data_IF_331248077675
#
_entry.id   IF_331248077675
#
_cell.length_a   1.000
_cell.length_b   1.000
_cell.length_c   1.000
_cell.angle_alpha   90.00
_cell.angle_beta   90.00
_cell.angle_gamma   90.00
#
_symmetry.space_group_name_H-M   'P 1'
#
loop_
_entity.id
_entity.type
_entity.pdbx_description
1 polymer ?
#
# COMPACT_ATOMS: atom_id res chain seq x y z
N UNK A 1 32.30 12.38 5.55
CA UNK A 1 33.06 12.31 4.22
C UNK A 1 33.65 13.77 4.19
N UNK A 2 34.64 13.53 3.44
CA UNK A 2 35.46 14.68 2.65
C UNK A 2 34.55 15.68 1.94
N UNK A 3 34.18 16.98 2.52
CA UNK A 3 33.77 17.76 1.37
C UNK A 3 34.99 18.80 0.80
N UNK A 4 34.68 18.10 -1.04
CA UNK A 4 35.71 18.26 -1.67
C UNK A 4 34.90 19.77 -1.92
N UNK A 5 36.34 20.69 -2.05
CA UNK A 5 36.02 22.19 -1.96
C UNK A 5 35.78 22.12 -3.46
N UNK A 6 34.65 22.73 -3.92
CA UNK A 6 34.43 23.01 -5.44
C UNK A 6 34.76 24.52 -5.39
N UNK A 7 35.54 25.01 -6.70
CA UNK A 7 35.84 26.49 -7.21
C UNK A 7 34.82 26.86 -8.07
N UNK A 8 33.70 26.59 -8.44
CA UNK A 8 33.07 27.55 -9.87
C UNK A 8 32.66 28.85 -9.26
N UNK A 9 31.69 28.98 -10.32
CA UNK A 9 31.23 30.57 -10.22
C UNK A 9 29.98 30.45 -9.19
N UNK A 10 28.78 28.99 -8.60
CA UNK A 10 28.16 29.18 -7.89
C UNK A 10 28.50 29.43 -6.93
N UNK A 11 29.92 28.65 -6.44
CA UNK A 11 30.51 28.21 -5.07
C UNK A 11 31.60 29.50 -4.54
N UNK A 12 31.21 30.60 -5.62
CA UNK A 12 31.61 31.87 -5.37
C UNK A 12 30.51 32.94 -4.89
N UNK A 13 29.23 32.95 -5.57
CA UNK A 13 28.57 33.33 -5.34
C UNK A 13 27.42 33.13 -3.83
N UNK A 14 27.43 32.01 -4.03
CA UNK A 14 27.10 31.46 -2.45
C UNK A 14 27.59 30.55 -2.05
N UNK A 15 28.35 30.90 -0.54
CA UNK A 15 29.05 30.43 0.52
C UNK A 15 29.41 29.16 0.00
N UNK A 16 30.94 28.25 0.28
CA UNK A 16 31.02 27.28 -0.32
C UNK A 16 30.36 26.09 0.44
N UNK A 17 29.98 26.70 2.28
CA UNK A 17 29.54 25.25 2.72
C UNK A 17 28.12 25.19 2.39
N UNK A 18 27.67 26.17 1.76
CA UNK A 18 26.20 26.16 1.36
C UNK A 18 26.23 24.87 -0.07
N UNK A 19 26.98 25.00 -0.88
CA UNK A 19 26.93 24.06 -2.17
C UNK A 19 26.77 22.72 -2.56
N UNK A 20 26.18 22.07 -1.76
CA UNK A 20 26.15 20.63 -1.63
C UNK A 20 25.09 20.06 -2.61
N UNK A 21 24.64 18.76 -2.98
CA UNK A 21 24.07 18.61 -4.01
C UNK A 21 22.47 18.88 -3.96
N UNK A 22 21.98 19.03 -2.30
CA UNK A 22 20.34 19.25 -2.19
C UNK A 22 20.45 20.77 -2.23
N UNK A 23 21.28 21.65 -2.17
CA UNK A 23 21.64 22.92 -2.50
C UNK A 23 21.28 23.32 -3.87
N UNK A 24 21.92 22.31 -5.27
CA UNK A 24 21.55 22.43 -6.34
C UNK A 24 20.40 22.26 -6.72
N UNK A 25 19.57 21.49 -6.09
CA UNK A 25 18.26 20.98 -6.13
C UNK A 25 17.33 22.09 -5.82
N UNK A 26 17.62 22.37 -4.44
CA UNK A 26 16.90 23.69 -4.24
C UNK A 26 16.77 25.03 -5.48
N UNK A 27 17.93 25.50 -5.77
CA UNK A 27 18.30 26.18 -6.64
C UNK A 27 17.87 25.69 -7.29
N UNK A 28 18.04 24.92 -8.65
CA UNK A 28 17.44 24.34 -9.94
C UNK A 28 15.76 24.83 -9.93
N UNK A 29 14.74 24.35 -8.40
CA UNK A 29 13.81 24.60 -8.38
C UNK A 29 13.36 26.11 -8.31
N UNK A 30 14.60 26.68 -7.39
CA UNK A 30 13.59 27.99 -7.12
C UNK A 30 14.30 29.23 -8.68
N UNK A 31 15.08 29.32 -9.27
CA UNK A 31 15.23 29.45 -10.59
C UNK A 31 13.66 29.32 -11.60
N UNK A 32 13.17 27.80 -11.89
CA UNK A 32 12.08 27.07 -12.18
C UNK A 32 10.70 27.56 -11.65
N UNK A 33 10.89 28.12 -10.73
CA UNK A 33 9.22 28.74 -9.94
C UNK A 33 9.63 30.20 -10.34
N UNK A 34 10.66 30.89 -10.49
CA UNK A 34 10.38 32.02 -10.80
C UNK A 34 10.38 32.55 -11.96
N UNK A 35 10.73 31.73 -13.24
CA UNK A 35 10.99 32.13 -14.74
C UNK A 35 10.32 30.74 -15.31
N UNK A 36 9.68 31.07 -16.80
CA UNK A 36 9.66 30.37 -17.94
C UNK A 36 10.47 29.85 -18.31
N UNK A 37 11.42 30.78 -18.53
CA UNK A 37 12.64 31.02 -19.37
C UNK A 37 13.87 29.77 -19.11
N UNK A 38 13.98 29.50 -17.87
CA UNK A 38 15.15 28.46 -17.53
C UNK A 38 14.24 26.54 -17.63
N UNK A 39 12.54 26.89 -17.91
CA UNK A 39 12.45 25.63 -18.42
C UNK A 39 13.09 24.79 -19.06
N UNK A 40 13.81 25.27 -19.70
CA UNK A 40 14.57 24.13 -20.67
C UNK A 40 16.15 23.91 -20.99
N UNK A 41 16.43 24.31 -19.19
CA UNK A 41 17.81 23.63 -18.79
C UNK A 41 17.02 22.31 -18.29
N UNK A 42 17.34 21.22 -19.17
CA UNK A 42 17.32 19.67 -18.52
C UNK A 42 18.18 19.85 -17.28
N UNK A 43 17.13 18.73 -16.04
CA UNK A 43 18.28 18.85 -14.98
C UNK A 43 18.99 17.93 -15.22
N UNK A 44 20.68 17.82 -14.55
CA UNK A 44 21.17 16.84 -15.19
C UNK A 44 23.05 17.95 -14.46
N UNK A 45 23.98 16.55 -15.73
CA UNK A 45 25.54 17.07 -15.17
C UNK A 45 25.79 18.54 -15.98
N UNK A 46 26.33 19.37 -14.99
CA UNK A 46 26.64 20.63 -15.37
C UNK A 46 25.74 21.63 -15.29
N UNK A 47 24.54 21.58 -14.63
CA UNK A 47 23.43 22.94 -14.39
C UNK A 47 24.18 23.91 -13.48
N UNK A 48 25.34 23.37 -12.48
CA UNK A 48 25.85 24.47 -11.60
C UNK A 48 26.32 25.50 -12.25
N UNK A 49 27.23 25.56 -13.11
CA UNK A 49 27.65 26.64 -14.23
C UNK A 49 26.46 27.23 -14.43
N UNK A 50 25.79 26.84 -15.55
CA UNK A 50 24.50 27.18 -16.16
C UNK A 50 23.40 28.42 -15.29
N UNK A 51 23.13 27.30 -13.76
CA UNK A 51 22.52 28.49 -12.75
C UNK A 51 22.77 29.56 -12.40
N UNK A 52 24.38 29.97 -12.29
CA UNK A 52 25.44 30.88 -11.93
C UNK A 52 25.60 31.75 -13.08
N UNK A 53 25.21 31.56 -14.22
CA UNK A 53 25.64 32.35 -15.47
C UNK A 53 24.36 33.14 -15.69
N UNK A 54 22.90 32.24 -15.55
CA UNK A 54 21.37 32.55 -15.58
C UNK A 54 21.52 33.79 -14.20
N UNK A 55 21.98 33.39 -12.73
CA UNK A 55 21.60 34.37 -12.06
C UNK A 55 22.28 35.89 -12.39
N UNK A 56 23.79 35.53 -12.93
CA UNK A 56 24.39 36.89 -13.08
C UNK A 56 23.86 37.88 -14.14
N UNK A 57 22.99 37.01 -15.49
CA UNK A 57 22.34 37.52 -16.27
C UNK A 57 21.20 38.29 -15.17
N UNK A 58 20.90 37.92 -14.24
CA UNK A 58 19.51 38.28 -13.68
C UNK A 58 19.52 38.67 -12.46
N UNK A 59 20.25 39.78 -12.10
CA UNK A 59 20.56 40.55 -10.93
C UNK A 59 19.06 40.27 -9.55
N UNK A 60 18.15 40.66 -9.93
CA UNK A 60 17.13 40.97 -9.20
C UNK A 60 16.78 39.35 -8.69
N UNK A 61 16.79 38.39 -9.66
CA UNK A 61 16.64 37.08 -9.53
C UNK A 61 17.84 36.62 -8.67
N UNK A 62 18.70 36.68 -8.60
CA UNK A 62 20.13 36.42 -8.04
C UNK A 62 20.02 37.13 -6.37
N UNK A 63 19.47 38.26 -6.02
CA UNK A 63 19.72 38.58 -5.17
C UNK A 63 18.22 38.17 -3.91
N UNK A 64 17.00 37.84 -4.98
CA UNK A 64 16.28 36.98 -4.08
C UNK A 64 16.95 35.07 -3.90
N UNK A 65 17.46 34.59 -4.82
CA UNK A 65 17.97 33.67 -4.52
C UNK A 65 19.00 33.39 -3.50
N UNK A 66 19.65 34.47 -3.44
CA UNK A 66 20.55 34.73 -2.05
C UNK A 66 19.83 34.84 -0.98
N UNK A 67 19.08 35.63 -0.92
CA UNK A 67 17.94 35.86 0.27
C UNK A 67 17.50 34.44 1.08
N UNK A 68 17.04 33.70 -0.04
CA UNK A 68 15.99 32.24 0.07
C UNK A 68 17.05 31.70 0.32
N UNK A 69 18.17 30.73 0.12
CA UNK A 69 18.95 30.40 0.42
C UNK A 69 19.46 30.49 1.92
N UNK A 70 19.65 31.84 2.52
CA UNK A 70 20.17 32.71 4.23
C UNK A 70 18.91 32.17 4.95
N UNK A 71 17.74 32.09 4.23
CA UNK A 71 16.68 31.16 4.95
C UNK A 71 16.81 30.13 5.61
N UNK A 72 17.79 29.31 5.26
CA UNK A 72 18.46 28.14 5.51
C UNK A 72 17.63 27.19 4.89
N UNK A 73 17.54 25.95 5.72
CA UNK A 73 16.82 24.52 5.18
C UNK A 73 16.77 23.76 6.06
N UNK A 74 15.56 23.03 6.30
CA UNK A 74 15.40 22.33 7.29
C UNK A 74 16.42 21.08 7.57
N UNK A 75 17.13 20.92 8.97
CA UNK A 75 18.56 19.99 8.66
C UNK A 75 17.36 18.31 8.68
N UNK A 76 18.72 17.37 8.40
CA UNK A 76 18.48 16.51 7.72
C UNK A 76 17.40 15.21 8.80
N UNK A 77 17.68 15.42 10.29
CA UNK A 77 16.64 14.80 11.03
C UNK A 77 15.22 15.59 11.17
N UNK A 78 15.13 16.37 10.19
CA UNK A 78 13.48 16.65 10.21
C UNK A 78 13.22 15.72 9.14
N UNK A 79 13.51 15.42 8.11
CA UNK A 79 13.22 14.71 6.44
C UNK A 79 13.72 13.24 6.89
N UNK A 80 14.31 12.91 7.78
CA UNK A 80 14.74 11.43 7.86
C UNK A 80 13.23 10.42 7.12
N UNK A 81 12.40 11.03 8.06
CA UNK A 81 11.03 10.05 7.75
C UNK A 81 10.34 9.65 6.39
N UNK A 82 10.65 10.66 5.54
CA UNK A 82 10.98 10.49 3.53
C UNK A 82 11.74 9.74 3.29
N UNK A 83 11.44 8.58 2.59
CA UNK A 83 12.05 7.50 2.15
C UNK A 83 11.60 7.39 0.80
N UNK A 84 12.55 6.08 0.25
CA UNK A 84 12.35 6.37 -1.49
C UNK A 84 11.67 5.41 -1.69
N UNK A 85 10.25 4.73 -0.42
CA UNK A 85 9.53 4.43 -1.04
C UNK A 85 8.00 5.08 -1.72
N UNK A 86 7.53 4.29 -2.69
CA UNK A 86 6.96 5.34 -4.05
C UNK A 86 6.21 5.68 -4.21
N UNK A 87 4.89 5.00 -2.84
CA UNK A 87 3.79 5.23 -2.42
C UNK A 87 3.79 6.76 -1.55
N UNK A 88 4.94 6.42 -0.95
CA UNK A 88 4.97 7.52 0.48
C UNK A 88 5.65 9.09 -0.51
N UNK A 89 6.51 8.79 -1.20
CA UNK A 89 6.84 10.06 -2.09
C UNK A 89 5.83 10.43 -3.51
N UNK A 90 5.21 9.91 -3.81
CA UNK A 90 4.27 10.29 -4.83
C UNK A 90 2.94 10.86 -4.31
N UNK A 91 2.41 10.31 -2.72
CA UNK A 91 1.84 11.35 -1.31
C UNK A 91 2.48 12.16 -1.69
N UNK A 92 3.35 12.36 -0.79
CA UNK A 92 4.27 13.65 -0.82
C UNK A 92 4.43 14.95 -2.33
N UNK A 93 4.68 14.36 -2.90
CA UNK A 93 4.87 15.36 -3.61
C UNK A 93 3.30 15.82 -4.07
N UNK A 94 1.96 15.00 -4.37
CA UNK A 94 0.84 15.88 -4.44
C UNK A 94 0.05 16.70 -3.70
N UNK A 95 0.52 16.14 -1.86
CA UNK A 95 0.27 16.94 -0.87
C UNK A 95 0.95 18.34 -0.65
N UNK A 96 2.44 18.38 -1.13
CA UNK A 96 3.27 19.33 -1.33
C UNK A 96 2.76 20.32 -2.34
N UNK A 97 2.09 20.01 -3.47
CA UNK A 97 2.08 20.43 -4.75
C UNK A 97 0.85 21.34 -4.66
N UNK A 98 -0.25 20.54 -3.84
CA UNK A 98 -1.24 21.22 -3.47
C UNK A 98 -1.54 22.18 -2.56
N UNK A 99 -0.64 22.07 -1.18
CA UNK A 99 -0.61 22.89 -0.47
C UNK A 99 0.24 24.57 -0.84
N UNK A 100 1.55 24.35 -1.83
CA UNK A 100 2.18 25.17 -2.45
C UNK A 100 1.65 25.94 -3.82
N UNK A 101 0.54 25.51 -4.28
CA UNK A 101 -0.07 25.74 -5.67
C UNK A 101 0.64 25.39 -6.46
N UNK A 102 1.76 24.44 -6.39
CA UNK A 102 2.92 24.16 -7.25
C UNK A 102 2.39 23.21 -8.14
N UNK A 103 2.75 23.13 -10.10
CA UNK A 103 2.76 22.19 -11.07
C UNK A 103 3.03 21.24 -10.81
N UNK A 104 2.43 20.31 -10.54
CA UNK A 104 3.11 19.07 -10.68
C UNK A 104 3.93 18.88 -11.90
N UNK A 105 3.85 19.44 -12.97
CA UNK A 105 4.22 18.89 -14.75
C UNK A 105 5.31 19.61 -14.67
N UNK A 106 5.92 20.93 -13.77
CA UNK A 106 7.12 21.33 -13.75
C UNK A 106 8.16 20.75 -13.20
N UNK A 107 7.83 19.36 -12.34
CA UNK A 107 8.68 18.87 -11.72
C UNK A 107 9.93 17.96 -12.21
N UNK A 108 10.94 17.90 -12.04
CA UNK A 108 11.94 17.42 -12.99
C UNK A 108 12.12 15.68 -12.63
N UNK A 109 12.08 15.51 -13.65
CA UNK A 109 12.53 14.05 -14.31
C UNK A 109 13.64 12.91 -13.84
N UNK A 110 14.53 13.97 -13.37
CA UNK A 110 16.07 13.46 -13.60
C UNK A 110 16.38 13.35 -11.60
N UNK A 111 15.64 13.51 -10.82
CA UNK A 111 15.67 13.42 -9.09
C UNK A 111 14.80 12.26 -9.46
N UNK A 112 15.41 11.62 -8.20
CA UNK A 112 14.96 11.05 -6.94
C UNK A 112 13.47 11.42 -6.61
N UNK A 113 12.80 10.38 -6.24
CA UNK A 113 11.05 11.11 -6.04
C UNK A 113 11.25 11.13 -4.56
N UNK A 114 12.35 11.01 -3.66
CA UNK A 114 12.27 11.39 -2.16
C UNK A 114 13.03 12.76 -2.31
N UNK A 115 13.97 12.91 -3.34
CA UNK A 115 14.76 14.42 -3.42
C UNK A 115 14.22 14.95 -4.55
N UNK A 116 13.16 14.83 -4.75
CA UNK A 116 12.03 15.90 -5.68
C UNK A 116 11.00 16.27 -4.73
N UNK A 117 10.72 15.51 -3.06
CA UNK A 117 9.88 15.79 -2.27
C UNK A 117 11.14 16.85 -1.22
N UNK A 118 12.16 16.63 -0.81
CA UNK A 118 12.84 17.28 -0.47
C UNK A 118 13.21 18.83 -0.86
N UNK A 119 13.23 18.79 -2.14
CA UNK A 119 13.87 19.80 -2.91
C UNK A 119 12.40 20.88 -2.98
N UNK A 120 11.47 19.79 -3.47
CA UNK A 120 9.84 20.54 -3.28
C UNK A 120 9.72 21.37 -1.86
N UNK A 121 10.31 21.07 -0.44
CA UNK A 121 10.07 21.32 1.31
C UNK A 121 11.15 22.45 0.61
N UNK A 122 12.50 22.32 0.78
CA UNK A 122 13.05 23.35 0.45
C UNK A 122 13.44 24.75 0.06
N UNK A 123 12.27 24.34 -1.39
CA UNK A 123 12.10 25.24 -2.26
C UNK A 123 11.05 26.60 -1.71
N UNK A 124 10.11 25.59 -0.68
CA UNK A 124 9.28 26.56 -0.35
C UNK A 124 9.88 27.99 0.49
N UNK A 125 9.45 29.18 -0.07
CA UNK A 125 9.90 30.42 0.83
C UNK A 125 9.42 30.74 1.74
N UNK A 126 9.07 30.44 2.99
CA UNK A 126 8.59 30.66 4.12
C UNK A 126 9.80 30.27 5.18
N UNK A 127 9.65 30.91 6.47
CA UNK A 127 10.47 30.88 7.92
C UNK A 127 10.78 28.56 7.90
N UNK A 128 11.65 28.50 8.63
CA UNK A 128 12.19 26.96 8.91
C UNK A 128 11.21 26.72 9.71
N UNK A 129 10.96 27.72 10.92
CA UNK A 129 9.88 26.94 11.98
C UNK A 129 8.34 26.68 11.53
N UNK A 130 8.30 27.43 10.38
CA UNK A 130 6.92 26.74 9.83
C UNK A 130 6.89 25.91 8.56
N UNK A 131 7.94 25.93 8.10
CA UNK A 131 8.85 24.51 6.87
C UNK A 131 8.14 23.42 8.16
N UNK A 132 8.81 23.51 9.27
CA UNK A 132 9.08 22.50 9.89
C UNK A 132 8.02 21.82 10.83
N UNK A 133 6.66 22.90 10.55
CA UNK A 133 5.41 22.68 11.05
C UNK A 133 4.64 21.82 10.22
N UNK A 134 4.43 22.26 8.81
CA UNK A 134 4.05 21.88 7.52
C UNK A 134 4.62 20.39 7.04
N UNK A 135 5.66 20.12 7.60
CA UNK A 135 6.53 18.39 7.33
C UNK A 135 6.25 17.64 8.54
N UNK A 136 5.87 18.02 10.00
CA UNK A 136 5.39 17.52 11.00
C UNK A 136 3.75 17.03 10.41
N UNK A 137 3.45 18.06 9.60
CA UNK A 137 1.75 17.80 9.16
C UNK A 137 1.37 16.91 8.66
N UNK A 138 2.10 16.56 7.82
CA UNK A 138 2.59 15.66 6.87
C UNK A 138 2.87 14.11 7.17
N UNK A 139 3.90 14.09 8.36
CA UNK A 139 4.23 13.29 8.72
C UNK A 139 3.20 12.47 9.56
N UNK A 140 2.56 13.28 10.43
CA UNK A 140 0.99 12.45 10.76
C UNK A 140 0.63 12.31 10.17
N UNK A 141 -0.21 12.60 9.29
CA UNK A 141 -1.30 12.65 7.86
C UNK A 141 -1.08 11.19 7.45
N UNK A 142 0.43 11.11 6.81
CA UNK A 142 1.21 9.68 6.36
C UNK A 142 0.53 8.50 7.49
N UNK A 143 1.15 9.06 8.54
CA UNK A 143 1.07 8.11 9.22
C UNK A 143 -0.45 7.71 9.79
N UNK A 144 -1.13 8.33 10.05
CA UNK A 144 -2.61 8.19 10.13
C UNK A 144 -3.01 7.44 8.91
N UNK A 145 -2.70 7.93 7.69
CA UNK A 145 -2.64 6.72 6.54
C UNK A 145 -2.31 5.47 6.46
N UNK A 146 -1.31 5.68 6.90
CA UNK A 146 -0.99 4.13 7.20
C UNK A 146 -1.51 3.27 7.86
N UNK A 147 -2.24 3.55 9.44
CA UNK A 147 -2.50 2.94 10.33
C UNK A 147 -3.99 2.47 9.67
N UNK A 148 -4.45 3.57 8.56
CA UNK A 148 -5.92 2.76 7.70
C UNK A 148 -5.57 1.88 6.89
N UNK A 149 -4.45 1.50 6.65
CA UNK A 149 -4.05 0.74 5.60
C UNK A 149 -4.09 -0.90 6.45
N UNK A 150 -4.74 -1.00 7.46
CA UNK A 150 -5.20 -1.97 8.76
C UNK A 150 -6.42 -2.81 7.78
N UNK A 151 -6.82 -2.04 7.27
CA UNK A 151 -8.20 -2.82 6.39
C UNK A 151 -7.59 -3.96 5.80
N UNK A 152 -6.86 -3.56 4.53
CA UNK A 152 -5.90 -4.21 3.94
C UNK A 152 -4.79 -5.63 4.43
N UNK A 153 -4.74 -5.75 5.77
CA UNK A 153 -4.11 -6.48 6.36
C UNK A 153 -4.49 -8.21 6.23
N UNK A 154 -5.76 -8.12 6.07
CA UNK A 154 -6.70 -9.29 6.00
C UNK A 154 -5.89 -10.17 4.29
N UNK A 155 -5.62 -9.50 3.14
CA UNK A 155 -5.00 -9.79 2.11
C UNK A 155 -3.39 -10.38 2.90
N UNK A 156 -2.15 -9.35 3.50
CA UNK A 156 -0.74 -9.83 4.02
C UNK A 156 -1.00 -11.29 4.48
N UNK A 157 -1.90 -12.40 4.26
CA UNK A 157 -2.04 -13.87 4.81
C UNK A 157 -0.79 -14.96 4.68
N UNK A 158 0.47 -14.31 4.75
CA UNK A 158 1.42 -15.58 4.30
C UNK A 158 1.18 -16.23 3.15
N UNK A 159 0.85 -17.78 2.63
CA UNK A 159 0.63 -18.42 1.83
C UNK A 159 -0.33 -18.59 1.06
N UNK A 160 -1.16 -17.38 0.93
CA UNK A 160 -3.15 -17.19 0.69
C UNK A 160 -2.54 -15.70 -0.08
N UNK A 161 -1.67 -15.12 0.23
CA UNK A 161 -1.51 -13.49 -0.34
C UNK A 161 -1.82 -13.41 -1.55
N UNK A 162 -1.26 -14.48 -2.40
CA UNK A 162 -1.45 -13.69 -3.82
C UNK A 162 -2.73 -14.66 -4.77
N UNK A 163 -2.96 -15.60 -3.99
CA UNK A 163 -4.36 -16.03 -4.12
C UNK A 163 -5.53 -15.12 -3.60
N UNK A 164 -5.77 -14.50 -2.65
CA UNK A 164 -6.66 -13.40 -1.91
C UNK A 164 -6.89 -11.70 -2.87
N UNK A 165 -5.30 -11.70 -3.42
CA UNK A 165 -4.80 -10.86 -4.27
C UNK A 165 -5.44 -10.87 -5.39
N UNK A 166 -5.74 -11.82 -6.17
CA UNK A 166 -5.80 -11.98 -7.40
C UNK A 166 -7.28 -12.14 -7.14
N UNK A 167 -7.72 -13.17 -6.50
CA UNK A 167 -9.41 -13.19 -6.48
C UNK A 167 -9.74 -11.79 -6.46
N UNK A 168 -9.45 -10.75 -5.34
CA UNK A 168 -10.09 -9.71 -4.88
C UNK A 168 -10.06 -8.75 -6.81
N UNK A 169 -9.16 -8.94 -7.54
CA UNK A 169 -8.66 -8.02 -8.58
C UNK A 169 -9.59 -8.34 -9.40
N UNK A 170 -9.69 -9.92 -9.91
CA UNK A 170 -11.15 -10.63 -10.41
C UNK A 170 -12.46 -10.21 -9.85
N UNK A 171 -12.63 -10.17 -8.60
CA UNK A 171 -13.90 -9.52 -8.52
C UNK A 171 -13.79 -8.55 -8.31
N UNK A 172 -13.05 -7.14 -8.33
CA UNK A 172 -13.12 -5.97 -8.53
C UNK A 172 -13.54 -5.82 -10.25
N UNK A 173 -12.85 -6.54 -11.24
CA UNK A 173 -12.63 -6.27 -12.73
C UNK A 173 -14.24 -6.51 -13.13
N UNK A 174 -14.82 -7.43 -12.39
CA UNK A 174 -15.70 -8.41 -12.62
C UNK A 174 -17.45 -7.79 -12.31
N UNK A 175 -17.57 -7.15 -11.20
CA UNK A 175 -17.92 -5.98 -10.66
C UNK A 175 -18.22 -4.90 -11.42
N UNK A 176 -19.82 -4.69 -11.90
CA UNK A 176 -19.90 -3.64 -12.83
C UNK A 176 -19.71 -2.51 -12.93
N UNK A 177 -19.22 -2.03 -11.66
CA UNK A 177 -18.71 -0.77 -11.22
C UNK A 177 -17.42 -0.50 -12.26
N UNK A 178 -16.53 -1.31 -12.33
CA UNK A 178 -14.62 -0.80 -12.91
C UNK A 178 -14.49 -2.07 -14.40
N UNK A 179 -15.40 -2.07 -15.10
CA UNK A 179 -14.95 -3.01 -16.45
C UNK A 179 -13.90 -2.74 -17.12
N UNK A 180 -13.43 -1.41 -17.26
CA UNK A 180 -12.23 -0.63 -18.25
C UNK A 180 -10.77 -0.95 -17.70
N UNK A 181 -10.82 -1.54 -16.27
CA UNK A 181 -9.15 -1.85 -15.60
C UNK A 181 -8.61 -2.53 -16.41
N UNK A 182 -7.65 -1.92 -17.45
CA UNK A 182 -6.37 -2.53 -18.01
C UNK A 182 -4.90 -2.91 -17.36
N UNK A 183 -5.40 -2.89 -15.86
CA UNK A 183 -4.07 -2.64 -15.22
C UNK A 183 -3.99 -4.62 -14.43
N UNK A 184 -2.62 -4.58 -14.84
CA UNK A 184 -2.21 -6.26 -14.52
C UNK A 184 -2.76 -6.69 -13.45
N UNK A 185 -2.86 -7.64 -12.93
CA UNK A 185 -3.38 -8.61 -11.89
C UNK A 185 -3.03 -8.53 -10.66
N UNK A 186 -3.31 -7.81 -9.54
CA UNK A 186 -2.26 -7.75 -8.57
C UNK A 186 -2.10 -8.75 -8.28
N UNK A 187 -0.46 -8.79 -7.75
CA UNK A 187 0.57 -10.00 -7.29
C UNK A 187 0.26 -10.08 -5.64
N UNK A 188 0.32 -8.88 -5.01
CA UNK A 188 0.57 -8.82 -3.59
C UNK A 188 -0.27 -7.67 -2.79
N UNK A 189 -0.45 -7.47 -1.77
CA UNK A 189 -1.11 -6.30 -1.00
C UNK A 189 -1.18 -4.83 -1.49
N UNK A 190 0.35 -4.29 -1.50
CA UNK A 190 1.15 -2.99 -1.85
C UNK A 190 0.24 -2.67 -3.35
N UNK A 191 0.09 -3.70 -4.14
CA UNK A 191 -0.19 -3.61 -5.34
C UNK A 191 -1.78 -3.14 -5.51
N UNK A 192 -2.33 -3.83 -4.41
CA UNK A 192 -4.03 -3.84 -4.33
C UNK A 192 -4.12 -2.90 -3.80
N UNK A 193 -3.74 -2.34 -2.75
CA UNK A 193 -4.19 -0.54 -1.72
C UNK A 193 -3.34 0.68 -2.93
N UNK A 194 -2.93 -0.04 -3.96
CA UNK A 194 -2.37 0.69 -5.14
C UNK A 194 -3.84 1.18 -6.36
N UNK A 195 -4.43 0.07 -6.51
CA UNK A 195 -5.50 0.07 -7.18
C UNK A 195 -6.57 0.39 -6.53
N UNK A 196 -7.12 -0.10 -5.23
CA UNK A 196 -7.93 0.89 -4.27
C UNK A 196 -8.14 2.35 -4.72
N UNK A 197 -6.78 2.79 -4.13
CA UNK A 197 -6.59 4.66 -3.99
C UNK A 197 -6.84 4.39 -4.98
N UNK A 198 -6.05 4.31 -6.36
CA UNK A 198 -6.40 4.86 -7.73
C UNK A 198 -8.59 4.91 -8.61
N UNK A 199 -9.23 3.75 -7.80
CA UNK A 199 -10.29 3.89 -8.03
C UNK A 199 -11.41 4.40 -7.61
N UNK A 200 -10.86 4.83 -5.99
CA UNK A 200 -12.06 5.51 -5.10
C UNK A 200 -10.63 6.34 -4.09
N UNK A 201 -10.67 7.62 -3.68
CA UNK A 201 -10.23 8.32 -1.96
C UNK A 201 -11.15 7.89 -1.14
N UNK A 202 -12.52 7.53 -1.53
CA UNK A 202 -13.65 7.36 -0.38
C UNK A 202 -13.06 6.28 0.08
N UNK A 203 -12.54 6.19 1.74
CA UNK A 203 -12.41 4.95 3.21
C UNK A 203 -13.59 3.89 3.17
N UNK A 204 -14.67 4.93 3.31
CA UNK A 204 -15.94 3.80 3.37
C UNK A 204 -15.89 3.09 2.17
N UNK A 205 -16.39 3.87 1.25
CA UNK A 205 -15.89 2.81 0.15
C UNK A 205 -15.19 1.45 0.11
N UNK A 206 -13.93 2.03 0.24
CA UNK A 206 -12.94 1.23 0.59
C UNK A 206 -13.00 0.06 1.39
N UNK A 207 -13.50 -0.19 2.52
CA UNK A 207 -14.40 -0.70 3.44
C UNK A 207 -14.84 -1.75 3.33
N UNK A 208 -15.84 -0.93 2.96
CA UNK A 208 -17.35 -2.12 1.92
C UNK A 208 -16.59 -2.92 1.53
N UNK A 209 -15.92 -2.63 -0.01
CA UNK A 209 -15.35 -3.57 -0.99
C UNK A 209 -14.59 -4.13 -0.44
N UNK A 210 -13.76 -3.99 0.57
CA UNK A 210 -13.31 -5.22 0.99
C UNK A 210 -13.89 -6.07 1.83
N UNK A 211 -14.99 -5.71 2.58
CA UNK A 211 -16.22 -6.59 3.25
C UNK A 211 -16.49 -7.58 2.12
N UNK A 212 -17.27 -7.11 1.45
CA UNK A 212 -17.78 -7.82 0.35
C UNK A 212 -17.05 -8.97 -0.28
N UNK A 213 -15.92 -8.55 -1.04
CA UNK A 213 -14.47 -9.51 -1.37
C UNK A 213 -14.42 -10.80 -0.24
N UNK A 214 -13.95 -10.34 0.92
CA UNK A 214 -14.16 -11.20 2.27
C UNK A 214 -15.66 -12.19 2.36
N UNK A 215 -16.44 -11.90 2.42
CA UNK A 215 -17.33 -12.85 2.01
C UNK A 215 -17.69 -13.48 0.88
N UNK A 216 -17.25 -12.84 -0.43
CA UNK A 216 -17.21 -13.94 -1.61
C UNK A 216 -16.41 -14.45 -1.72
N UNK A 217 -14.93 -14.11 -1.24
CA UNK A 217 -13.54 -15.29 -1.01
C UNK A 217 -14.02 -16.26 0.09
N UNK A 218 -14.82 -16.19 1.41
CA UNK A 218 -15.09 -17.33 1.90
C UNK A 218 -16.36 -18.13 1.61
N UNK A 219 -17.12 -17.66 1.10
CA UNK A 219 -18.12 -18.47 0.02
C UNK A 219 -17.82 -18.95 -0.60
N UNK A 220 -16.74 -18.61 -1.57
CA UNK A 220 -16.03 -19.59 -2.41
C UNK A 220 -14.87 -20.89 -1.97
N UNK A 221 -14.32 -20.64 -1.27
CA UNK A 221 -13.74 -21.56 -0.29
C UNK A 221 -14.72 -22.51 0.23
N UNK A 222 -16.03 -21.93 0.49
CA UNK A 222 -17.36 -22.91 1.54
C UNK A 222 -17.22 -23.90 0.35
N UNK A 223 -17.59 -23.36 -0.63
CA UNK A 223 -18.12 -24.11 -2.10
C UNK A 223 -17.15 -25.32 -2.73
N UNK A 224 -15.92 -24.45 -1.98
CA UNK A 224 -14.58 -25.35 -2.76
C UNK A 224 -14.51 -26.72 -1.96
N UNK A 225 -14.53 -26.73 -0.28
CA UNK A 225 -14.58 -27.84 0.68
C UNK A 225 -15.69 -28.07 0.25
N UNK A 226 -16.67 -28.30 -0.01
CA UNK A 226 -18.38 -28.82 -0.45
C UNK A 226 -18.03 -29.64 -1.59
N UNK A 227 -16.94 -29.67 -2.71
CA UNK A 227 -17.15 -30.40 -3.94
C UNK A 227 -16.50 -31.74 -3.66
N UNK A 228 -17.66 -32.73 -4.22
CA UNK A 228 -18.01 -34.01 -3.39
C UNK A 228 -18.38 -34.45 -2.33
N UNK A 229 -18.56 -33.31 -1.46
CA UNK A 229 -19.61 -33.68 -0.17
C UNK A 229 -20.80 -33.21 -0.52
N UNK A 230 -22.37 -33.95 0.16
CA UNK A 230 -23.59 -33.53 -0.01
C UNK A 230 -23.79 -33.18 1.72
N UNK A 231 -24.68 -32.43 2.35
CA UNK A 231 -24.93 -32.60 3.76
C UNK A 231 -26.50 -33.23 3.65
N UNK A 232 -26.10 -34.36 4.50
CA UNK A 232 -27.50 -34.88 4.82
C UNK A 232 -27.78 -34.91 5.84
N UNK A 233 -29.16 -34.62 6.54
CA UNK A 233 -30.03 -34.04 7.26
C UNK A 233 -30.71 -35.50 7.63
N UNK A 234 -30.25 -35.68 9.31
CA UNK A 234 -30.73 -36.92 10.06
C UNK A 234 -31.31 -36.43 11.23
N UNK A 235 -32.55 -37.16 11.44
CA UNK A 235 -33.32 -37.32 13.18
C UNK A 235 -32.59 -38.26 13.47
N UNK A 236 -31.90 -38.04 14.66
CA UNK A 236 -31.91 -38.85 16.15
C UNK A 236 -31.58 -38.75 17.18
N UNK A 237 -32.26 -39.80 18.29
CA UNK A 237 -32.22 -39.59 19.18
C UNK A 237 -31.52 -38.95 20.12
N UNK A 238 -31.72 -38.37 21.44
CA UNK A 238 -30.99 -37.63 22.44
C UNK A 238 -29.97 -38.57 22.53
N UNK A 239 -30.16 -39.80 22.87
CA UNK A 239 -29.30 -41.09 23.58
C UNK A 239 -28.36 -41.37 22.15
N UNK A 240 -28.64 -41.11 20.93
CA UNK A 240 -27.79 -41.40 19.44
C UNK A 240 -26.89 -40.32 19.68
N UNK A 241 -27.46 -39.06 19.99
CA UNK A 241 -26.21 -37.62 19.43
C UNK A 241 -25.46 -37.96 20.81
N UNK A 242 -25.68 -37.74 22.00
CA UNK A 242 -24.61 -38.19 23.10
C UNK A 242 -23.44 -39.21 22.68
N UNK A 243 -24.00 -40.30 22.39
CA UNK A 243 -22.84 -41.34 22.07
C UNK A 243 -22.01 -40.36 20.72
N UNK A 244 -22.88 -40.48 20.03
CA UNK A 244 -21.94 -39.59 18.48
C UNK A 244 -20.87 -38.60 19.37
N UNK A 245 -21.42 -37.85 20.04
CA UNK A 245 -20.37 -36.66 21.11
C UNK A 245 -19.14 -37.43 21.84
N UNK A 246 -19.89 -38.04 22.43
CA UNK A 246 -18.43 -39.62 23.26
C UNK A 246 -17.82 -39.68 21.92
N UNK A 247 -17.99 -40.29 21.06
CA UNK A 247 -17.21 -41.25 20.03
C UNK A 247 -16.18 -40.17 19.18
N UNK A 248 -16.46 -39.06 19.59
CA UNK A 248 -15.83 -37.84 18.30
C UNK A 248 -14.93 -37.23 19.60
N UNK A 249 -15.67 -37.32 20.59
CA UNK A 249 -14.41 -36.77 22.06
C UNK A 249 -13.18 -37.87 22.18
N UNK A 250 -13.52 -39.29 22.02
CA UNK A 250 -12.63 -40.03 21.79
C UNK A 250 -11.82 -40.50 21.07
N UNK A 251 -12.29 -40.02 19.64
CA UNK A 251 -11.41 -40.10 18.76
C UNK A 251 -11.06 -38.66 17.87
N UNK A 252 -11.13 -37.63 18.96
CA UNK A 252 -10.54 -36.24 17.79
C UNK A 252 -10.60 -36.63 16.46
N UNK A 253 -12.37 -37.07 16.56
CA UNK A 253 -12.74 -37.13 15.05
C UNK A 253 -14.00 -35.88 15.06
N UNK A 254 -14.50 -35.48 14.03
CA UNK A 254 -15.89 -34.67 13.83
C UNK A 254 -16.57 -35.95 13.86
N UNK A 255 -18.01 -35.36 14.17
CA UNK A 255 -19.48 -36.51 14.10
C UNK A 255 -19.27 -36.43 13.01
N UNK A 256 -19.08 -36.36 11.69
CA UNK A 256 -19.80 -36.26 10.69
C UNK A 256 -18.69 -37.47 10.02
N UNK A 257 -17.07 -37.13 10.27
CA UNK A 257 -16.21 -38.52 9.76
C UNK A 257 -16.43 -39.70 10.91
N UNK A 258 -17.01 -39.96 12.11
CA UNK A 258 -17.31 -40.63 13.06
C UNK A 258 -18.42 -41.22 12.25
N UNK A 259 -19.66 -40.39 11.66
CA UNK A 259 -20.56 -41.56 10.39
C UNK A 259 -20.48 -41.78 9.61
N UNK A 260 -19.01 -41.31 8.83
CA UNK A 260 -18.41 -41.86 7.48
C UNK A 260 -17.68 -42.83 7.87
N UNK A 261 -17.14 -43.40 8.72
CA UNK A 261 -16.15 -44.65 9.41
C UNK A 261 -17.56 -45.50 9.40
N UNK A 262 -18.35 -45.26 10.48
CA UNK A 262 -19.26 -46.41 10.47
C UNK A 262 -20.23 -46.85 9.65
N UNK A 263 -20.18 -45.97 8.30
CA UNK A 263 -21.14 -45.96 7.55
C UNK A 263 -20.14 -47.16 6.88
N UNK A 264 -18.95 -47.01 5.83
CA UNK A 264 -17.77 -47.62 5.30
C UNK A 264 -17.21 -49.02 6.48
N UNK A 265 -17.43 -49.25 7.31
CA UNK A 265 -17.28 -50.32 7.79
C UNK A 265 -18.37 -51.04 7.80
N UNK A 266 -19.43 -50.29 8.22
CA UNK A 266 -20.91 -51.39 8.02
C UNK A 266 -21.03 -51.64 6.55
N UNK A 267 -20.66 -51.17 5.69
CA UNK A 267 -20.82 -51.63 4.03
C UNK A 267 -19.86 -52.38 3.34
N UNK A 268 -18.58 -52.57 4.46
CA UNK A 268 -17.74 -53.75 3.94
C UNK A 268 -17.93 -55.21 4.84
N UNK A 269 -18.29 -55.04 6.33
CA UNK A 269 -18.27 -55.91 6.93
C UNK A 269 -20.06 -56.45 7.26
N UNK A 270 -20.53 -55.44 7.00
CA UNK A 270 -22.54 -56.36 7.22
C UNK A 270 -22.97 -56.79 8.52
N UNK A 271 -21.75 -56.13 9.37
CA UNK A 271 -21.93 -56.93 10.76
C UNK A 271 -23.24 -56.42 11.59
N UNK A 272 -23.32 -55.26 11.58
CA UNK A 272 -24.13 -54.92 12.53
C UNK A 272 -25.85 -54.64 12.81
N UNK A 273 -25.64 -53.94 11.14
CA UNK A 273 -26.96 -53.95 10.41
C UNK A 273 -27.63 -55.58 10.32
N UNK A 274 -27.09 -56.79 9.59
CA UNK A 274 -27.50 -58.16 9.68
C UNK A 274 -27.69 -58.68 11.29
N UNK A 275 -27.36 -58.36 12.09
CA UNK A 275 -27.59 -58.58 13.41
C UNK A 275 -28.61 -58.34 13.77
N UNK A 276 -28.47 -56.81 13.93
CA UNK A 276 -30.20 -56.13 14.39
C UNK A 276 -31.48 -56.74 13.33
N UNK A 277 -30.97 -57.23 11.95
CA UNK A 277 -32.35 -57.99 11.45
C UNK A 277 -32.34 -59.12 11.80
N UNK A 278 -31.54 -59.69 12.01
CA UNK A 278 -31.71 -61.29 12.56
C UNK A 278 -32.42 -61.08 13.91
N UNK A 279 -32.32 -60.46 14.74
CA UNK A 279 -32.90 -60.38 15.94
C UNK A 279 -33.95 -59.37 15.86
N UNK A 280 -34.32 -58.64 15.12
CA UNK A 280 -35.80 -58.05 14.85
C UNK A 280 -37.06 -59.43 14.19
N UNK A 281 -36.30 -60.18 13.56
CA UNK A 281 -37.20 -61.23 13.08
C UNK A 281 -37.33 -62.78 14.03
N UNK A 282 -36.50 -62.43 14.91
CA UNK A 282 -36.98 -63.51 16.65
C UNK A 282 -37.60 -63.20 17.23
N UNK A 283 -38.12 -61.64 17.25
CA UNK A 283 -38.78 -61.39 18.50
C UNK A 283 -40.12 -61.05 17.35
N UNK A 284 -40.62 -61.13 16.06
CA UNK A 284 -41.68 -61.72 16.05
C UNK A 284 -42.31 -62.74 15.50
N UNK A 285 -41.45 -64.06 15.58
CA UNK A 285 -42.10 -65.06 15.69
C UNK A 285 -42.10 -65.47 17.14
#
# INVERSE_FOLDING_TARGET
>A
MSSIIREDKLSRMFDRQITDHRFEDFLWFFINSKTEKFIHIEYGLNNRNKMADFLIQNPPLQKLAIDAANRGRLSENCLDWITEDKRQTDWLINYFCEIFKYNRQRLPKLLTERDTVIALIDHWDIENFEKSTFVNDAKFAWSARQDKDRVYDWFKKNEEEEERCRFAWVWLKESATYPKMSRLATRNHLELILLFEAISSSEDWIELTIEKIKKAWNQRRYRQNLKGKKQCNFILTENAINLLNRLSEKHDLTRAEIIEVLIKAEAEKETYISEKLRKRRLLLE
#
